data_IF_625181852817
#
_entry.id   IF_625181852817
#
_cell.length_a   1.000
_cell.length_b   1.000
_cell.length_c   1.000
_cell.angle_alpha   90.00
_cell.angle_beta   90.00
_cell.angle_gamma   90.00
#
_symmetry.space_group_name_H-M   'P 1'
#
loop_
_entity.id
_entity.type
_entity.pdbx_description
1 polymer ?
#
# COMPACT_ATOMS: atom_id res chain seq x y z
N UNK A 1 -58.25 45.68 40.39
CA UNK A 1 -57.80 45.73 38.69
C UNK A 1 -56.72 43.99 39.09
N UNK A 2 -57.15 43.25 38.44
CA UNK A 2 -56.56 42.04 37.78
C UNK A 2 -55.62 42.52 36.81
N UNK A 3 -53.75 42.24 36.39
CA UNK A 3 -53.08 42.28 35.34
C UNK A 3 -53.18 41.20 34.55
N UNK A 4 -53.62 41.11 33.34
CA UNK A 4 -53.79 39.92 32.90
C UNK A 4 -52.49 39.79 32.23
N UNK A 5 -51.57 38.79 32.97
CA UNK A 5 -50.30 38.77 32.77
C UNK A 5 -50.11 36.77 31.88
N UNK A 6 -51.18 36.50 30.99
CA UNK A 6 -51.41 35.60 30.23
C UNK A 6 -50.60 35.35 28.72
N UNK A 7 -50.75 37.25 27.99
CA UNK A 7 -50.18 37.62 27.24
C UNK A 7 -48.19 37.64 26.70
N UNK A 8 -47.89 37.61 28.11
CA UNK A 8 -46.15 37.71 28.26
C UNK A 8 -45.44 36.19 28.18
N UNK A 9 -46.55 35.00 28.15
CA UNK A 9 -45.51 33.56 28.15
C UNK A 9 -45.70 33.25 26.57
N UNK A 10 -46.10 33.68 25.45
CA UNK A 10 -46.31 33.10 24.47
C UNK A 10 -44.73 33.23 23.69
N UNK A 11 -44.65 34.73 23.46
CA UNK A 11 -43.06 34.69 23.14
C UNK A 11 -41.92 34.16 23.45
N UNK A 12 -41.77 34.23 24.79
CA UNK A 12 -40.98 33.71 25.83
C UNK A 12 -40.47 31.89 24.99
N UNK A 13 -41.21 31.59 24.86
CA UNK A 13 -41.60 30.23 24.47
C UNK A 13 -41.24 29.85 23.27
N UNK A 14 -41.82 30.30 21.98
CA UNK A 14 -40.90 30.45 20.53
C UNK A 14 -39.67 30.96 20.55
N UNK A 15 -38.93 31.68 21.40
CA UNK A 15 -37.60 31.76 21.40
C UNK A 15 -36.84 30.98 21.82
N UNK A 16 -37.65 30.40 23.02
CA UNK A 16 -36.93 29.14 23.21
C UNK A 16 -36.72 28.00 22.41
N UNK A 17 -37.64 27.62 22.00
CA UNK A 17 -38.10 26.61 20.79
C UNK A 17 -36.78 27.00 19.48
N UNK A 18 -36.91 28.10 19.52
CA UNK A 18 -35.73 28.81 18.26
C UNK A 18 -34.46 28.08 18.58
N UNK A 19 -33.74 28.87 20.00
CA UNK A 19 -32.83 28.68 19.96
C UNK A 19 -32.50 27.18 20.38
N UNK A 20 -33.37 26.40 21.32
CA UNK A 20 -33.27 24.92 21.09
C UNK A 20 -32.51 24.51 19.29
N UNK A 21 -33.36 25.05 18.57
CA UNK A 21 -33.14 24.46 17.15
C UNK A 21 -31.84 24.86 16.73
N UNK A 22 -31.36 26.01 16.72
CA UNK A 22 -30.27 26.21 16.10
C UNK A 22 -29.08 25.69 17.53
N UNK A 23 -29.35 25.98 18.30
CA UNK A 23 -28.07 24.76 19.32
C UNK A 23 -28.09 23.28 18.91
N UNK A 24 -29.33 22.81 18.32
CA UNK A 24 -29.23 21.47 17.99
C UNK A 24 -28.38 21.43 16.60
N UNK A 25 -28.69 22.29 15.97
CA UNK A 25 -28.17 22.09 14.61
C UNK A 25 -26.17 22.68 14.79
N UNK A 26 -26.45 23.56 15.43
CA UNK A 26 -25.24 23.81 15.48
C UNK A 26 -24.22 22.52 16.51
N UNK A 27 -24.98 21.89 17.36
CA UNK A 27 -24.28 20.65 17.73
C UNK A 27 -24.22 19.41 16.74
N UNK A 28 -25.09 19.33 15.63
CA UNK A 28 -25.66 18.39 14.47
C UNK A 28 -24.19 19.34 13.12
N UNK A 29 -23.99 20.24 13.35
CA UNK A 29 -22.92 20.67 12.69
C UNK A 29 -21.66 20.66 13.17
N UNK A 30 -21.14 20.60 14.43
CA UNK A 30 -19.99 20.34 14.76
C UNK A 30 -20.03 18.67 14.92
N UNK A 31 -20.54 17.86 15.04
CA UNK A 31 -20.79 15.99 14.70
C UNK A 31 -19.90 15.96 13.44
N UNK A 32 -21.15 16.40 12.38
CA UNK A 32 -20.51 16.20 11.01
C UNK A 32 -19.51 16.69 10.39
N UNK A 33 -19.15 18.02 11.17
CA UNK A 33 -17.19 18.25 10.78
C UNK A 33 -16.81 17.48 11.49
N UNK A 34 -16.39 16.93 12.67
CA UNK A 34 -15.89 15.72 12.90
C UNK A 34 -15.92 14.59 12.36
N UNK A 35 -17.15 14.22 11.85
CA UNK A 35 -17.11 12.42 11.25
C UNK A 35 -16.50 13.26 9.65
N UNK A 36 -16.47 13.67 9.36
CA UNK A 36 -16.06 14.00 8.20
C UNK A 36 -14.42 14.31 8.11
N UNK A 37 -13.90 14.87 9.31
CA UNK A 37 -12.51 14.56 9.49
C UNK A 37 -11.75 13.68 9.87
N UNK A 38 -12.87 12.77 11.08
CA UNK A 38 -12.08 11.34 10.58
C UNK A 38 -12.25 9.86 9.07
N UNK A 39 -12.77 10.12 8.55
CA UNK A 39 -12.91 10.01 7.32
C UNK A 39 -12.11 10.09 6.54
N UNK A 40 -11.54 11.85 6.34
CA UNK A 40 -10.35 11.70 5.96
C UNK A 40 -9.54 11.60 6.25
N UNK A 41 -8.70 11.65 7.53
CA UNK A 41 -7.92 10.97 7.94
C UNK A 41 -7.65 9.69 8.26
N UNK A 42 -8.78 8.81 8.02
CA UNK A 42 -8.97 7.73 7.94
C UNK A 42 -7.96 7.16 6.44
N UNK A 43 -8.24 8.01 5.31
CA UNK A 43 -8.38 8.01 3.84
C UNK A 43 -6.96 8.28 3.71
N UNK A 44 -6.63 9.50 4.50
CA UNK A 44 -5.43 9.97 4.48
C UNK A 44 -4.15 9.14 5.09
N UNK A 45 -4.51 8.35 6.46
CA UNK A 45 -3.27 7.53 6.74
C UNK A 45 -3.53 6.14 6.05
N UNK A 46 -4.15 5.82 5.28
CA UNK A 46 -3.64 4.41 4.79
C UNK A 46 -3.22 4.73 3.25
N UNK A 47 -3.88 6.20 2.64
CA UNK A 47 -2.63 6.37 1.23
C UNK A 47 -1.63 7.01 1.84
N UNK A 48 -1.47 7.30 2.91
CA UNK A 48 0.24 8.38 2.91
C UNK A 48 1.49 7.97 4.05
N UNK A 49 0.49 6.95 5.13
CA UNK A 49 1.37 6.71 5.46
C UNK A 49 1.59 4.91 5.56
N UNK A 50 0.74 3.90 5.51
CA UNK A 50 0.61 2.36 5.57
C UNK A 50 0.76 2.05 4.40
N UNK A 51 -0.21 2.34 3.57
CA UNK A 51 0.54 1.94 1.68
C UNK A 51 1.98 2.35 1.64
N UNK A 52 2.16 3.58 1.48
CA UNK A 52 3.83 3.86 1.11
C UNK A 52 4.59 2.56 2.06
N UNK A 53 4.73 2.93 3.18
CA UNK A 53 5.18 1.61 3.94
C UNK A 53 5.28 0.68 3.55
N UNK A 54 3.92 -0.03 3.47
CA UNK A 54 4.25 -1.48 3.29
C UNK A 54 4.90 -1.56 1.66
N UNK A 55 4.65 -0.67 0.71
CA UNK A 55 4.78 -0.43 -0.82
C UNK A 55 6.60 -0.90 -0.56
N UNK A 56 6.86 0.34 -0.05
CA UNK A 56 8.77 0.46 0.42
C UNK A 56 9.30 -0.66 0.99
N UNK A 57 8.59 -1.66 2.09
CA UNK A 57 9.36 -2.77 2.76
C UNK A 57 9.40 -4.28 1.63
N UNK A 58 8.38 -3.98 0.92
CA UNK A 58 8.12 -4.90 -0.03
C UNK A 58 9.18 -5.07 -1.61
N UNK A 59 8.98 -3.53 -1.69
CA UNK A 59 10.67 -3.06 -2.45
C UNK A 59 11.59 -3.15 -1.97
N UNK A 60 11.75 -3.05 -0.84
CA UNK A 60 13.45 -3.43 0.00
C UNK A 60 13.46 -4.67 -0.20
N UNK A 61 12.81 -5.83 0.11
CA UNK A 61 12.72 -7.66 -0.22
C UNK A 61 13.04 -7.52 -1.66
N UNK A 62 12.59 -7.00 -2.38
CA UNK A 62 12.99 -6.97 -3.76
C UNK A 62 14.65 -6.63 -4.31
N UNK A 63 14.84 -5.43 -3.96
CA UNK A 63 15.94 -4.67 -4.54
C UNK A 63 17.02 -5.64 -3.84
N UNK A 64 16.74 -6.42 -2.56
CA UNK A 64 18.00 -6.85 -1.62
C UNK A 64 18.03 -7.97 -2.34
N UNK A 65 16.84 -8.83 -2.77
CA UNK A 65 17.05 -10.26 -3.70
C UNK A 65 17.68 -9.80 -4.89
N UNK A 66 17.33 -8.45 -5.58
CA UNK A 66 17.92 -8.05 -6.94
C UNK A 66 18.81 -7.77 -6.79
N UNK A 67 19.22 -7.03 -6.08
CA UNK A 67 20.97 -6.57 -5.22
C UNK A 67 22.22 -8.07 -5.27
N UNK A 68 21.23 -8.86 -4.98
CA UNK A 68 22.62 -10.26 -4.58
C UNK A 68 22.77 -10.78 -6.24
N UNK A 69 21.37 -11.16 -6.46
CA UNK A 69 21.29 -12.25 -8.02
C UNK A 69 22.56 -11.08 -9.21
N UNK A 70 22.42 -9.80 -9.42
CA UNK A 70 23.10 -9.15 -9.99
C UNK A 70 24.69 -8.92 -9.83
N UNK A 71 25.07 -8.71 -8.16
CA UNK A 71 26.05 -9.47 -7.77
C UNK A 71 26.65 -10.68 -8.06
N UNK A 72 26.16 -12.13 -7.78
CA UNK A 72 26.42 -13.08 -8.76
C UNK A 72 26.79 -12.78 -10.20
N UNK A 73 25.80 -12.45 -10.95
CA UNK A 73 25.88 -12.62 -12.38
C UNK A 73 27.43 -11.69 -12.91
N UNK A 74 27.30 -10.38 -11.74
CA UNK A 74 28.27 -10.07 -12.10
C UNK A 74 30.12 -10.43 -11.98
N UNK A 75 29.89 -11.19 -10.73
CA UNK A 75 30.96 -12.11 -10.52
C UNK A 75 31.55 -13.23 -11.45
N UNK A 76 30.11 -14.15 -11.66
CA UNK A 76 30.15 -14.93 -13.13
C UNK A 76 30.78 -14.61 -14.40
N UNK A 77 31.25 -13.14 -14.62
CA UNK A 77 31.22 -12.54 -15.78
C UNK A 77 33.06 -11.93 -15.92
N UNK A 78 33.01 -11.75 -14.93
CA UNK A 78 34.70 -11.22 -14.80
C UNK A 78 35.61 -12.52 -15.37
N UNK A 79 36.79 -11.97 -16.34
CA UNK A 79 37.62 -12.35 -16.49
C UNK A 79 37.43 -12.82 -18.29
N UNK A 80 36.26 -12.17 -18.98
CA UNK A 80 35.75 -12.15 -20.51
C UNK A 80 35.57 -10.91 -21.32
N UNK A 81 35.82 -10.64 -21.81
CA UNK A 81 35.83 -9.55 -22.84
C UNK A 81 34.39 -9.54 -23.43
N UNK A 82 34.30 -10.52 -23.80
CA UNK A 82 32.84 -10.84 -24.43
C UNK A 82 31.84 -11.19 -23.67
N UNK A 83 32.02 -10.77 -22.26
CA UNK A 83 31.07 -10.46 -21.27
C UNK A 83 31.01 -9.23 -20.67
N UNK A 84 31.66 -7.73 -21.21
CA UNK A 84 31.63 -6.67 -20.77
C UNK A 84 30.42 -6.23 -20.51
N UNK A 85 29.65 -6.29 -21.75
CA UNK A 85 28.29 -5.77 -21.46
C UNK A 85 27.58 -6.59 -20.53
N UNK A 86 27.24 -7.88 -20.14
CA UNK A 86 26.27 -8.01 -19.13
C UNK A 86 27.07 -7.74 -18.01
N UNK A 87 28.21 -7.80 -17.75
CA UNK A 87 28.98 -7.32 -16.16
C UNK A 87 28.89 -5.67 -16.14
N UNK A 88 28.76 -4.95 -16.92
CA UNK A 88 28.64 -3.65 -17.10
C UNK A 88 26.92 -3.08 -16.61
N UNK A 89 26.39 -3.96 -17.04
CA UNK A 89 24.34 -3.85 -16.95
C UNK A 89 23.98 -4.64 -15.95
N UNK A 90 25.00 -5.56 -15.11
CA UNK A 90 25.01 -6.34 -13.94
C UNK A 90 25.23 -5.14 -12.66
N UNK A 91 26.74 -4.18 -12.95
CA UNK A 91 26.93 -3.46 -11.95
C UNK A 91 26.12 -2.12 -12.37
N UNK A 92 25.27 -1.52 -13.31
CA UNK A 92 24.72 -0.26 -13.27
C UNK A 92 23.24 -0.46 -12.55
N UNK A 93 22.71 -2.01 -12.74
CA UNK A 93 21.75 -2.43 -11.85
C UNK A 93 22.28 -2.24 -10.34
N UNK A 94 23.47 -3.33 -9.78
CA UNK A 94 23.47 -3.40 -8.35
C UNK A 94 23.94 -1.62 -8.01
N UNK A 95 24.17 -0.81 -8.47
CA UNK A 95 24.71 0.49 -8.15
C UNK A 95 23.51 1.28 -7.88
N UNK A 96 22.35 1.20 -8.65
CA UNK A 96 20.83 1.88 -8.53
C UNK A 96 20.26 0.83 -7.57
N UNK A 97 20.20 0.18 -7.21
CA UNK A 97 19.82 -1.08 -6.07
C UNK A 97 20.09 -0.18 -4.95
N UNK A 98 21.38 -0.33 -4.58
CA UNK A 98 21.93 0.23 -3.32
C UNK A 98 21.09 1.63 -2.92
N UNK A 99 20.93 2.61 -3.74
CA UNK A 99 20.46 4.06 -3.57
C UNK A 99 18.61 3.62 -3.49
N UNK A 100 17.97 2.80 -4.11
CA UNK A 100 16.93 2.49 -3.70
C UNK A 100 16.49 1.51 -2.47
N UNK A 101 17.31 0.99 -1.99
CA UNK A 101 17.95 0.45 -0.73
C UNK A 101 17.31 1.45 0.52
N UNK A 102 18.47 2.15 0.41
CA UNK A 102 18.51 3.59 1.37
C UNK A 102 16.97 4.53 1.47
N UNK A 103 16.82 4.06 0.04
CA UNK A 103 15.47 5.19 0.16
C UNK A 103 14.10 4.70 0.65
N UNK A 104 13.97 3.07 0.23
CA UNK A 104 13.17 2.69 0.83
C UNK A 104 12.79 2.39 2.25
N UNK A 105 14.14 1.72 2.63
CA UNK A 105 14.22 1.73 3.86
C UNK A 105 13.96 3.18 5.14
N UNK A 106 14.34 3.72 4.50
CA UNK A 106 13.59 5.29 5.08
C UNK A 106 12.42 5.44 4.48
N UNK A 107 11.78 5.13 3.86
CA UNK A 107 10.46 5.21 3.83
C UNK A 107 9.51 4.53 4.66
N UNK A 108 9.96 3.38 4.21
CA UNK A 108 9.23 1.96 5.66
C UNK A 108 9.31 2.53 7.08
N UNK A 109 9.77 3.06 7.80
CA UNK A 109 10.22 3.69 8.80
C UNK A 109 9.68 5.14 8.43
N UNK A 110 9.45 5.65 8.03
CA UNK A 110 8.86 6.74 8.38
C UNK A 110 7.72 7.33 9.02
N UNK A 111 8.16 8.53 9.71
CA UNK A 111 7.13 8.58 10.94
C UNK A 111 7.38 7.82 12.05
N UNK A 112 7.81 6.94 12.23
CA UNK A 112 8.54 6.22 13.60
C UNK A 112 8.95 6.97 15.01
N UNK A 113 8.88 7.31 15.74
CA UNK A 113 9.80 8.00 16.78
C UNK A 113 10.32 6.75 18.05
N UNK A 114 9.83 5.63 17.54
CA UNK A 114 10.21 4.47 18.76
C UNK A 114 11.75 4.09 18.84
N UNK A 115 12.71 4.20 19.13
CA UNK A 115 14.04 4.36 19.61
C UNK A 115 14.43 2.48 19.18
N UNK A 116 13.21 1.43 19.22
CA UNK A 116 13.59 0.06 18.97
C UNK A 116 13.40 0.25 17.40
N UNK A 117 12.72 0.67 16.97
CA UNK A 117 12.42 0.70 14.80
C UNK A 117 13.73 1.43 14.65
N UNK A 118 14.49 2.41 15.65
CA UNK A 118 15.50 3.03 14.82
C UNK A 118 16.66 2.46 14.71
N UNK A 119 16.70 1.90 16.58
CA UNK A 119 18.14 0.63 16.32
C UNK A 119 17.73 -0.60 15.37
N UNK A 120 16.80 -1.30 15.39
CA UNK A 120 16.54 -2.21 14.15
C UNK A 120 17.29 -1.46 12.42
N UNK A 121 16.57 -0.29 12.11
CA UNK A 121 16.86 0.71 11.24
C UNK A 121 18.25 0.86 10.90
N UNK A 122 18.89 1.38 11.49
CA UNK A 122 20.72 1.26 11.89
C UNK A 122 21.39 -0.02 11.86
N UNK A 123 21.19 -1.20 12.61
CA UNK A 123 21.69 -2.59 12.00
C UNK A 123 21.17 -2.95 10.71
N UNK A 124 20.09 -2.50 10.03
CA UNK A 124 20.10 -2.94 8.93
C UNK A 124 20.79 -2.07 8.20
N UNK A 125 21.38 -0.53 8.31
CA UNK A 125 22.09 -0.20 7.28
C UNK A 125 23.58 -0.37 7.46
N UNK A 126 23.65 -1.02 8.79
CA UNK A 126 25.09 -1.82 8.76
C UNK A 126 25.51 -2.55 8.08
N UNK A 127 24.42 -3.70 8.32
CA UNK A 127 24.29 -5.17 7.16
C UNK A 127 24.60 -4.40 5.90
N UNK A 128 23.64 -3.87 5.67
CA UNK A 128 23.98 -3.34 3.88
C UNK A 128 25.22 -2.83 3.51
N UNK A 129 25.57 -1.88 4.44
CA UNK A 129 27.39 -1.44 4.17
C UNK A 129 28.08 -2.64 4.46
N UNK A 130 28.04 -3.88 5.54
CA UNK A 130 28.91 -4.97 5.50
C UNK A 130 28.78 -5.43 3.95
N UNK A 131 27.80 -6.40 3.75
CA UNK A 131 27.28 -6.78 2.05
C UNK A 131 28.06 -5.98 0.99
N UNK A 132 27.87 -4.58 0.97
CA UNK A 132 28.63 -3.99 -0.17
C UNK A 132 29.86 -3.90 -0.08
N UNK A 133 30.57 -3.63 1.13
CA UNK A 133 32.38 -3.62 1.61
C UNK A 133 32.75 -5.54 0.90
N UNK A 134 32.05 -6.20 1.66
CA UNK A 134 32.21 -7.54 1.10
C UNK A 134 32.35 -7.91 -0.57
N UNK A 135 31.15 -7.74 -0.73
CA UNK A 135 31.27 -7.77 -2.25
C UNK A 135 32.17 -6.94 -3.12
N UNK A 136 32.05 -5.73 -2.99
CA UNK A 136 33.33 -4.84 -3.17
C UNK A 136 34.75 -5.54 -3.28
N UNK A 137 35.42 -6.32 -2.10
CA UNK A 137 36.15 -6.80 -2.03
C UNK A 137 36.43 -7.95 -2.39
N UNK A 138 35.35 -9.19 -2.70
CA UNK A 138 35.16 -10.32 -3.51
C UNK A 138 35.50 -9.41 -5.31
N UNK A 139 34.84 -8.59 -6.02
CA UNK A 139 35.26 -8.13 -7.04
C UNK A 139 36.65 -7.57 -7.28
N UNK A 140 37.22 -7.13 -6.61
CA UNK A 140 38.32 -6.35 -6.67
C UNK A 140 39.34 -7.35 -6.47
N UNK A 141 39.44 -8.49 -5.57
CA UNK A 141 40.28 -9.58 -5.60
C UNK A 141 40.25 -10.19 -6.66
N UNK A 142 39.21 -10.69 -7.34
CA UNK A 142 38.97 -10.95 -8.62
C UNK A 142 39.20 -10.74 -10.25
N UNK A 143 38.89 -8.96 -9.85
CA UNK A 143 39.90 -8.59 -10.55
C UNK A 143 41.18 -8.31 -10.82
N UNK A 144 42.09 -8.53 -9.81
CA UNK A 144 43.71 -8.36 -9.75
C UNK A 144 44.39 -9.82 -9.49
N UNK A 145 43.33 -11.00 -9.28
CA UNK A 145 44.23 -12.10 -9.48
C UNK A 145 44.27 -12.78 -10.80
N UNK A 146 45.43 -13.33 -11.08
CA UNK A 146 46.13 -13.41 -12.56
C UNK A 146 44.99 -15.00 -12.75
N UNK A 147 44.84 -16.00 -11.51
CA UNK A 147 44.05 -17.03 -12.17
C UNK A 147 42.38 -17.05 -12.13
N UNK A 148 41.86 -15.69 -12.33
CA UNK A 148 40.98 -15.31 -11.94
C UNK A 148 40.66 -15.87 -13.74
N UNK A 149 39.04 -16.66 -13.93
CA UNK A 149 38.93 -17.46 -15.60
C UNK A 149 37.12 -16.58 -15.30
N UNK A 150 36.80 -16.99 -16.69
CA UNK A 150 35.44 -16.36 -17.00
C UNK A 150 34.35 -18.18 -15.94
N UNK A 151 33.35 -17.86 -15.24
CA UNK A 151 33.02 -19.11 -14.56
C UNK A 151 33.91 -19.48 -13.12
N UNK A 152 35.55 -19.17 -13.18
CA UNK A 152 35.99 -19.53 -12.42
C UNK A 152 36.78 -18.29 -11.60
N UNK A 153 35.60 -17.97 -10.46
CA UNK A 153 36.42 -16.99 -9.74
C UNK A 153 37.91 -17.29 -8.51
N UNK A 154 38.21 -16.21 -8.56
CA UNK A 154 39.81 -16.85 -7.55
C UNK A 154 39.22 -16.90 -5.84
N UNK A 155 39.57 -18.35 -5.47
CA UNK A 155 38.94 -18.51 -4.43
C UNK A 155 39.21 -17.55 -3.39
N UNK A 156 40.22 -16.59 -2.77
CA UNK A 156 39.81 -16.03 -2.11
C UNK A 156 38.57 -14.75 -2.58
N UNK A 157 38.46 -14.31 -3.14
CA UNK A 157 37.40 -13.80 -3.89
C UNK A 157 35.90 -14.38 -3.45
N UNK A 158 35.99 -15.53 -3.92
CA UNK A 158 35.07 -16.11 -3.45
C UNK A 158 34.54 -16.51 -1.99
N UNK A 159 35.57 -16.35 -1.43
CA UNK A 159 35.18 -16.49 -0.21
C UNK A 159 34.38 -15.47 0.41
N UNK A 160 35.61 -14.49 0.12
CA UNK A 160 34.44 -12.70 0.26
C UNK A 160 32.64 -12.74 -0.19
N UNK A 161 32.90 -13.20 -1.10
CA UNK A 161 31.97 -13.39 -1.71
C UNK A 161 30.94 -14.08 -0.75
N UNK A 162 30.83 -15.04 -0.94
CA UNK A 162 30.56 -16.10 0.25
C UNK A 162 29.97 -15.49 1.42
N UNK A 163 30.91 -14.75 2.36
CA UNK A 163 30.54 -14.24 3.26
C UNK A 163 29.43 -12.80 3.30
N UNK A 164 29.62 -12.55 2.23
CA UNK A 164 28.65 -11.15 1.36
C UNK A 164 27.52 -11.84 1.71
N UNK A 165 27.11 -13.45 0.58
CA UNK A 165 25.79 -14.19 0.69
C UNK A 165 25.61 -14.20 2.30
N UNK A 166 26.36 -15.08 3.33
CA UNK A 166 25.80 -15.20 4.06
C UNK A 166 25.19 -13.64 4.53
N UNK A 167 25.15 -12.89 4.47
CA UNK A 167 25.03 -11.47 5.35
C UNK A 167 23.86 -11.29 4.57
N UNK A 168 23.75 -11.38 3.35
CA UNK A 168 22.47 -11.17 2.33
C UNK A 168 21.29 -12.22 2.84
N UNK A 169 21.33 -13.37 3.21
CA UNK A 169 20.50 -14.18 3.21
C UNK A 169 20.37 -14.64 4.56
N UNK A 170 21.16 -14.44 5.52
CA UNK A 170 20.88 -14.44 7.11
C UNK A 170 20.50 -13.52 8.04
N UNK A 171 20.65 -12.05 7.61
CA UNK A 171 20.71 -11.29 8.17
C UNK A 171 19.97 -10.12 7.47
N UNK A 172 19.73 -9.97 6.35
CA UNK A 172 19.20 -8.52 5.70
C UNK A 172 17.90 -9.34 4.68
N UNK A 173 18.09 -10.48 4.33
CA UNK A 173 16.37 -10.66 3.26
C UNK A 173 15.38 -11.53 4.63
N UNK A 174 15.36 -11.91 5.35
CA UNK A 174 14.98 -12.67 6.89
C UNK A 174 14.15 -11.11 7.18
N UNK A 175 15.00 -10.41 7.43
CA UNK A 175 14.63 -9.35 8.57
C UNK A 175 13.42 -8.08 7.26
N UNK A 176 14.10 -8.20 5.90
CA UNK A 176 13.30 -7.54 5.03
C UNK A 176 11.80 -7.92 4.89
N UNK A 177 11.94 -9.61 4.73
CA UNK A 177 10.56 -10.40 4.69
C UNK A 177 9.34 -10.25 5.62
N UNK A 178 10.35 -9.94 6.98
CA UNK A 178 9.51 -9.93 7.97
C UNK A 178 8.89 -8.02 8.56
N UNK A 179 9.65 -7.48 7.92
CA UNK A 179 8.74 -6.09 7.55
C UNK A 179 7.67 -5.84 6.74
N UNK A 180 8.27 -6.71 5.38
CA UNK A 180 7.35 -7.08 4.30
C UNK A 180 5.61 -7.34 5.16
N UNK A 181 5.97 -8.62 5.91
CA UNK A 181 5.18 -9.17 6.24
C UNK A 181 3.85 -8.53 7.30
N UNK A 182 4.61 -7.29 7.63
CA UNK A 182 4.33 -6.49 9.47
C UNK A 182 3.79 -5.74 8.76
N UNK A 183 4.06 -5.00 7.54
CA UNK A 183 3.34 -3.57 7.38
C UNK A 183 2.07 -4.36 5.99
N UNK A 184 2.01 -5.14 5.17
CA UNK A 184 0.94 -5.68 4.41
C UNK A 184 -0.23 -5.90 5.60
N UNK A 185 0.19 -6.64 6.96
CA UNK A 185 -0.75 -6.70 7.45
C UNK A 185 -1.35 -5.35 8.35
N UNK A 186 -0.66 -4.78 8.47
CA UNK A 186 -0.87 -3.48 9.13
C UNK A 186 -1.64 -2.59 8.38
N UNK A 187 -1.32 -2.55 6.53
CA UNK A 187 -2.29 -2.12 5.76
C UNK A 187 -3.62 -2.49 5.67
N UNK A 188 -3.61 -3.59 5.81
CA UNK A 188 -4.90 -4.59 5.59
C UNK A 188 -5.68 -4.27 7.00
N UNK A 189 -5.10 -4.07 8.16
CA UNK A 189 -5.59 -4.01 9.64
C UNK A 189 -6.16 -2.51 9.99
N UNK A 190 -5.55 -1.87 8.72
CA UNK A 190 -5.52 -0.24 8.69
C UNK A 190 -7.17 -0.31 7.52
N UNK A 191 -6.87 -0.60 6.40
CA UNK A 191 -8.58 -0.89 5.64
C UNK A 191 -9.58 -1.33 6.43
N UNK A 192 -9.53 -2.55 7.06
CA UNK A 192 -10.16 -3.22 7.71
C UNK A 192 -10.59 -2.58 9.04
N UNK A 193 -10.32 -1.76 9.92
CA UNK A 193 -10.65 -1.23 10.98
C UNK A 193 -11.52 0.01 10.96
N UNK A 194 -11.95 0.50 9.50
CA UNK A 194 -12.92 0.98 9.54
C UNK A 194 -14.73 0.90 9.84
N UNK A 195 -14.43 -0.59 9.71
CA UNK A 195 -15.93 -1.27 9.52
C UNK A 195 -16.88 -1.79 10.78
N UNK A 196 -15.59 -1.87 11.76
CA UNK A 196 -16.10 -2.47 13.02
C UNK A 196 -16.34 -1.67 14.41
N UNK A 197 -16.31 -0.49 14.36
CA UNK A 197 -16.27 0.59 15.33
C UNK A 197 -16.91 1.46 14.83
N UNK A 198 -18.75 1.23 15.38
CA UNK A 198 -19.62 2.18 15.81
C UNK A 198 -18.58 3.51 16.21
N UNK A 199 -17.97 4.66 15.32
CA UNK A 199 -17.46 5.46 16.25
C UNK A 199 -18.09 6.04 16.96
N UNK A 200 -17.36 6.32 17.90
CA UNK A 200 -18.26 7.89 18.52
C UNK A 200 -18.98 8.38 17.76
N UNK A 201 -18.07 9.22 17.20
CA UNK A 201 -18.75 10.06 16.28
C UNK A 201 -19.66 9.92 14.74
N UNK A 202 -20.01 8.44 14.83
CA UNK A 202 -21.05 7.95 13.80
C UNK A 202 -22.05 8.21 14.80
N UNK A 203 -22.28 7.83 15.89
CA UNK A 203 -23.21 7.39 17.06
C UNK A 203 -23.60 8.94 17.29
N UNK A 204 -22.84 9.93 17.25
CA UNK A 204 -23.16 11.49 18.12
C UNK A 204 -23.73 12.00 16.82
N UNK A 205 -23.26 11.95 15.64
CA UNK A 205 -23.71 12.18 14.21
C UNK A 205 -24.81 11.53 14.06
N UNK A 206 -25.71 10.70 14.02
CA UNK A 206 -26.77 9.66 14.29
C UNK A 206 -27.94 10.77 15.02
N UNK A 207 -27.40 10.48 16.44
CA UNK A 207 -28.04 10.62 17.64
C UNK A 207 -28.35 12.18 17.56
N UNK A 208 -27.45 13.29 16.94
CA UNK A 208 -27.75 14.79 17.08
C UNK A 208 -28.91 15.00 15.89
N UNK A 209 -28.39 14.51 14.74
CA UNK A 209 -29.31 14.58 13.31
C UNK A 209 -30.58 13.87 13.65
N UNK A 210 -30.76 12.85 14.45
CA UNK A 210 -32.23 12.27 15.13
C UNK A 210 -32.46 13.43 15.87
N UNK A 211 -32.00 13.94 16.55
CA UNK A 211 -32.65 14.49 18.20
C UNK A 211 -33.04 16.26 17.22
N UNK A 212 -32.60 16.68 16.08
CA UNK A 212 -32.87 17.82 15.41
C UNK A 212 -34.03 17.48 14.89
N UNK A 213 -33.92 16.43 13.92
CA UNK A 213 -35.17 15.83 13.53
C UNK A 213 -36.60 15.93 14.06
N UNK A 214 -36.34 14.87 15.07
CA UNK A 214 -37.85 15.16 16.15
C UNK A 214 -38.25 16.70 16.61
N UNK A 215 -36.81 17.52 17.03
CA UNK A 215 -37.28 18.87 17.02
C UNK A 215 -37.65 19.52 16.29
N UNK A 216 -37.64 19.73 15.36
CA UNK A 216 -38.26 20.23 14.09
C UNK A 216 -39.84 19.50 13.42
N UNK A 217 -39.90 18.49 13.76
CA UNK A 217 -41.08 17.67 13.86
C UNK A 217 -42.36 17.95 15.08
N UNK A 218 -41.46 18.16 15.73
CA UNK A 218 -42.39 18.45 17.48
C UNK A 218 -42.77 20.12 17.13
N UNK A 219 -42.32 20.85 16.45
CA UNK A 219 -42.09 22.22 16.49
C UNK A 219 -43.03 22.35 15.44
N UNK A 220 -43.10 21.90 14.30
CA UNK A 220 -44.02 21.76 13.23
C UNK A 220 -45.62 21.09 13.92
N UNK A 221 -45.42 20.52 13.99
CA UNK A 221 -46.76 19.33 15.44
C UNK A 221 -47.43 20.52 15.82
N UNK A 222 -46.59 21.15 16.78
CA UNK A 222 -47.32 22.44 18.16
C UNK A 222 -47.99 23.38 17.05
N UNK A 223 -47.05 23.92 16.27
CA UNK A 223 -47.62 25.11 15.00
C UNK A 223 -48.96 24.94 14.66
N UNK A 224 -49.16 23.27 14.12
CA UNK A 224 -50.11 23.67 13.14
C UNK A 224 -51.20 23.01 14.06
N UNK A 225 -51.21 22.08 15.24
CA UNK A 225 -52.04 21.95 16.04
C UNK A 225 -52.86 22.99 17.37
N UNK A 226 -52.14 24.46 16.96
CA UNK A 226 -52.45 25.32 17.68
C UNK A 226 -53.01 26.41 16.79
N UNK A 227 -52.35 26.24 15.67
CA UNK A 227 -53.03 27.57 14.47
C UNK A 227 -53.35 27.57 13.44
N UNK A 228 -54.00 26.37 13.41
CA UNK A 228 -54.98 25.29 12.72
C UNK A 228 -54.83 25.47 11.16
N UNK A 229 -53.36 26.19 10.53
CA UNK A 229 -53.06 26.52 9.30
C UNK A 229 -51.86 25.74 8.90
N UNK A 230 -51.66 25.49 7.63
CA UNK A 230 -50.91 24.33 6.30
C UNK A 230 -48.89 24.95 6.74
N UNK A 231 -49.10 23.84 7.24
CA UNK A 231 -47.31 23.66 7.17
C UNK A 231 -46.71 24.62 6.64
N UNK A 232 -45.66 25.15 7.37
CA UNK A 232 -44.34 26.31 7.23
C UNK A 232 -43.53 25.57 5.99
N UNK A 233 -43.74 26.82 5.22
CA UNK A 233 -42.49 26.24 3.89
C UNK A 233 -40.67 25.87 4.81
N UNK A 234 -40.86 26.98 5.13
CA UNK A 234 -39.35 27.43 5.70
C UNK A 234 -38.96 26.38 6.34
N UNK A 235 -39.55 25.40 7.47
CA UNK A 235 -39.24 24.09 8.46
C UNK A 235 -39.77 23.31 7.30
N UNK A 236 -40.55 22.93 6.43
CA UNK A 236 -40.28 21.87 5.75
C UNK A 236 -39.04 21.43 4.99
N UNK A 237 -38.45 22.93 3.99
CA UNK A 237 -37.63 22.89 3.89
C UNK A 237 -36.27 22.34 4.65
N UNK A 238 -36.18 22.82 6.10
CA UNK A 238 -35.25 22.65 7.10
C UNK A 238 -35.29 20.99 7.11
N UNK A 239 -36.45 20.41 7.56
CA UNK A 239 -36.54 18.99 7.62
C UNK A 239 -35.89 18.42 6.60
N UNK A 240 -36.37 18.51 4.85
CA UNK A 240 -35.91 18.42 3.88
C UNK A 240 -34.25 18.27 3.81
N UNK A 241 -34.00 19.34 4.15
CA UNK A 241 -32.14 19.80 4.17
C UNK A 241 -31.65 18.69 4.71
N UNK A 242 -32.10 18.10 6.65
CA UNK A 242 -31.82 17.75 7.47
C UNK A 242 -31.80 15.97 7.07
N UNK A 243 -33.14 16.03 6.54
CA UNK A 243 -33.32 13.91 6.03
C UNK A 243 -32.10 13.95 5.26
N UNK A 244 -31.91 14.83 4.48
CA UNK A 244 -31.00 14.83 3.24
C UNK A 244 -29.50 14.48 3.29
N UNK A 245 -28.51 15.60 4.25
CA UNK A 245 -27.87 15.41 5.17
C UNK A 245 -27.50 13.93 5.65
N UNK A 246 -28.58 13.62 6.47
CA UNK A 246 -28.60 12.35 7.29
C UNK A 246 -28.49 10.98 5.99
N UNK A 247 -29.38 11.22 5.23
CA UNK A 247 -28.70 10.44 3.97
C UNK A 247 -27.84 10.01 3.27
N UNK A 248 -27.33 11.41 3.10
CA UNK A 248 -26.09 11.64 2.00
C UNK A 248 -25.29 11.12 3.03
N UNK A 249 -24.91 11.70 4.07
CA UNK A 249 -23.45 11.06 4.84
C UNK A 249 -23.53 9.73 5.41
N UNK A 250 -24.78 8.91 5.51
CA UNK A 250 -24.30 7.35 5.56
C UNK A 250 -24.25 6.62 4.38
N UNK A 251 -24.72 7.12 3.25
CA UNK A 251 -24.25 7.10 1.88
C UNK A 251 -22.87 6.62 1.64
N UNK A 252 -22.58 8.17 1.97
CA UNK A 252 -20.87 9.03 1.85
C UNK A 252 -20.16 7.63 2.36
N UNK A 253 -20.32 7.33 3.83
CA UNK A 253 -19.23 6.93 4.72
C UNK A 253 -19.43 5.16 4.41
N UNK A 254 -20.46 4.76 3.94
CA UNK A 254 -20.01 3.41 3.16
C UNK A 254 -19.09 3.45 2.25
N UNK A 255 -19.53 4.00 1.62
CA UNK A 255 -19.38 4.12 -0.09
C UNK A 255 -17.74 4.44 0.08
N UNK A 256 -17.30 4.87 1.17
CA UNK A 256 -15.65 5.54 1.45
C UNK A 256 -14.73 4.34 1.53
N UNK A 257 -15.23 3.71 2.89
CA UNK A 257 -14.60 2.45 3.32
C UNK A 257 -14.55 1.64 1.97
N UNK A 258 -15.73 1.24 1.55
CA UNK A 258 -15.68 0.17 0.40
C UNK A 258 -14.94 0.45 -0.47
N UNK A 259 -14.26 1.58 -0.65
CA UNK A 259 -13.52 1.94 -1.83
C UNK A 259 -11.93 2.02 -1.19
N UNK A 260 -11.96 2.27 -0.06
CA UNK A 260 -10.25 2.09 0.18
C UNK A 260 -9.70 0.81 0.53
N UNK A 261 -10.68 -0.08 1.20
CA UNK A 261 -11.07 -1.75 1.08
C UNK A 261 -10.49 -2.66 -0.36
N UNK A 262 -12.06 -2.16 -1.37
CA UNK A 262 -11.56 -2.32 -2.31
C UNK A 262 -9.82 -2.10 -3.28
N UNK A 263 -9.43 -0.17 -3.09
CA UNK A 263 -8.39 -0.03 -3.57
C UNK A 263 -7.52 -1.18 -3.12
N UNK A 264 -7.27 -1.39 -1.80
CA UNK A 264 -5.95 -2.64 -1.08
C UNK A 264 -6.30 -3.54 -1.75
N UNK A 265 -7.36 -4.58 -1.55
CA UNK A 265 -7.30 -5.80 -1.93
C UNK A 265 -7.28 -5.87 -3.25
N UNK A 266 -7.40 -4.64 -4.24
CA UNK A 266 -7.44 -4.78 -5.91
C UNK A 266 -6.44 -4.59 -6.49
N UNK A 267 -5.58 -3.77 -5.60
CA UNK A 267 -4.50 -3.07 -6.41
C UNK A 267 -3.11 -3.05 -5.43
N UNK A 268 -3.22 -3.08 -4.20
CA UNK A 268 -2.14 -2.96 -2.92
C UNK A 268 -1.52 -4.60 -3.01
N UNK A 269 -2.67 -5.12 -2.37
CA UNK A 269 -2.27 -6.52 -2.29
C UNK A 269 -2.09 -7.47 -3.60
N UNK A 270 -2.21 -7.34 -4.41
CA UNK A 270 -1.66 -7.54 -5.73
C UNK A 270 -0.08 -6.92 -5.77
N UNK A 271 -0.29 -6.19 -5.86
CA UNK A 271 1.38 -5.14 -6.30
C UNK A 271 2.37 -5.68 -4.91
N UNK A 272 1.86 -5.99 -3.84
CA UNK A 272 2.83 -6.48 -2.91
C UNK A 272 3.29 -7.88 -3.21
N UNK A 273 2.28 -8.90 -3.67
CA UNK A 273 2.20 -10.45 -4.41
C UNK A 273 3.53 -10.44 -4.97
N UNK A 274 2.89 -9.48 -6.37
CA UNK A 274 3.89 -9.14 -7.39
C UNK A 274 5.43 -9.42 -6.94
N UNK A 275 5.68 -8.10 -6.05
CA UNK A 275 7.34 -7.74 -5.86
C UNK A 275 7.23 -8.80 -5.03
N UNK A 276 7.06 -9.71 -4.20
CA UNK A 276 7.59 -10.94 -3.48
C UNK A 276 7.69 -12.01 -4.32
N UNK A 277 6.83 -12.16 -5.78
CA UNK A 277 7.33 -12.95 -6.74
C UNK A 277 8.78 -12.42 -7.33
N UNK A 278 8.52 -11.59 -7.19
CA UNK A 278 9.95 -11.25 -8.04
C UNK A 278 10.97 -11.54 -7.02
N UNK A 279 10.96 -11.03 -6.03
CA UNK A 279 12.59 -11.18 -4.98
C UNK A 279 12.51 -12.99 -4.74
N UNK A 280 11.51 -13.17 -4.66
CA UNK A 280 11.48 -15.16 -4.92
C UNK A 280 12.18 -15.31 -6.28
N UNK A 281 11.80 -15.52 -7.28
CA UNK A 281 12.46 -15.20 -8.87
C UNK A 281 13.66 -14.88 -8.62
N UNK A 282 13.79 -14.00 -8.35
CA UNK A 282 15.74 -13.20 -8.36
C UNK A 282 16.73 -14.29 -7.57
N UNK A 283 16.31 -14.44 -6.47
CA UNK A 283 16.77 -15.01 -5.55
C UNK A 283 16.76 -16.94 -6.28
N UNK A 284 15.82 -17.59 -6.77
CA UNK A 284 16.10 -18.93 -7.13
C UNK A 284 16.98 -18.36 -8.32
N UNK A 285 16.86 -17.98 -9.40
CA UNK A 285 17.52 -17.65 -10.34
C UNK A 285 19.38 -16.98 -9.96
N UNK A 286 19.21 -16.46 -8.62
CA UNK A 286 20.20 -15.92 -8.15
C UNK A 286 21.30 -17.25 -7.80
N UNK A 287 20.72 -18.01 -7.14
CA UNK A 287 20.72 -19.10 -6.73
C UNK A 287 21.73 -20.24 -7.44
N UNK A 288 21.15 -19.97 -8.98
CA UNK A 288 21.59 -21.00 -10.04
C UNK A 288 23.03 -20.55 -10.87
N UNK A 289 22.55 -18.85 -10.53
CA UNK A 289 24.14 -18.31 -10.93
C UNK A 289 24.96 -18.14 -10.58
N UNK A 290 25.02 -18.63 -8.88
CA UNK A 290 25.47 -18.93 -7.63
C UNK A 290 26.77 -20.28 -8.19
N UNK A 291 25.87 -21.02 -8.10
CA UNK A 291 25.76 -22.86 -8.28
C UNK A 291 26.27 -22.92 -9.52
N UNK A 292 26.48 -21.87 -10.83
CA UNK A 292 26.97 -22.11 -12.23
C UNK A 292 28.65 -21.83 -11.77
N UNK A 293 28.99 -20.68 -10.53
CA UNK A 293 29.90 -20.01 -10.55
C UNK A 293 30.82 -21.14 -9.67
N UNK A 294 30.16 -21.40 -8.58
CA UNK A 294 30.89 -22.47 -6.99
C UNK A 294 29.82 -24.11 -6.68
N UNK A 295 30.05 -24.92 -7.68
CA UNK A 295 28.96 -25.93 -7.15
C UNK A 295 29.30 -26.19 -6.33
N UNK A 296 30.08 -26.67 -5.37
CA UNK A 296 30.67 -26.93 -4.23
C UNK A 296 30.18 -26.43 -3.26
N UNK A 297 29.66 -25.23 -3.06
CA UNK A 297 29.64 -24.43 -1.94
C UNK A 297 27.59 -24.43 -1.71
N UNK A 298 26.92 -25.56 -2.39
CA UNK A 298 25.39 -25.85 -1.96
C UNK A 298 24.67 -24.39 -1.96
N UNK A 299 24.49 -23.92 -3.00
CA UNK A 299 23.90 -22.32 -3.32
C UNK A 299 22.64 -22.76 -4.00
N UNK A 300 22.41 -24.45 -4.45
CA UNK A 300 21.06 -24.75 -5.19
C UNK A 300 20.47 -25.17 -3.81
N UNK A 301 20.59 -25.30 -2.79
CA UNK A 301 19.81 -25.87 -1.94
C UNK A 301 18.17 -25.29 -1.60
N UNK A 302 18.68 -23.69 -1.89
CA UNK A 302 17.41 -22.65 -1.72
C UNK A 302 15.83 -23.06 -3.04
N UNK A 303 16.68 -23.46 -4.17
CA UNK A 303 16.01 -23.28 -5.17
C UNK A 303 14.64 -24.01 -5.28
N UNK A 304 15.01 -25.19 -4.72
CA UNK A 304 13.49 -26.00 -4.96
C UNK A 304 11.97 -25.63 -4.17
N UNK A 305 12.54 -24.78 -3.07
CA UNK A 305 12.41 -24.09 -1.99
C UNK A 305 11.41 -22.83 -2.38
N UNK A 306 12.03 -22.49 -3.68
CA UNK A 306 11.43 -21.17 -4.18
C UNK A 306 10.94 -21.59 -5.65
N UNK A 307 11.09 -22.48 -5.92
CA UNK A 307 10.27 -23.01 -7.14
C UNK A 307 8.66 -23.37 -6.55
N UNK A 308 8.79 -24.28 -5.25
CA UNK A 308 7.55 -24.94 -4.61
C UNK A 308 6.86 -23.65 -3.82
N UNK A 309 7.36 -21.96 -3.40
CA UNK A 309 6.45 -20.67 -3.39
C UNK A 309 5.72 -20.69 -4.39
N UNK A 310 6.88 -20.40 -5.38
CA UNK A 310 6.51 -19.31 -6.94
C UNK A 310 5.17 -20.70 -7.26
N UNK A 311 5.19 -21.76 -7.71
CA UNK A 311 4.37 -22.56 -8.14
C UNK A 311 2.84 -23.06 -7.51
N UNK A 312 3.80 -22.72 -5.82
CA UNK A 312 2.28 -23.16 -5.02
C UNK A 312 2.72 -25.23 -4.69
N UNK A 313 2.08 -25.66 -3.51
CA UNK A 313 2.21 -26.86 -3.39
C UNK A 313 1.25 -27.54 -2.31
N UNK A 314 0.30 -28.52 -2.78
CA UNK A 314 -0.84 -28.90 -1.58
C UNK A 314 -2.22 -28.33 -2.39
N UNK A 315 -2.28 -28.02 -3.68
CA UNK A 315 -3.65 -27.25 -4.11
C UNK A 315 -3.86 -25.71 -3.65
N UNK A 316 -2.40 -25.26 -2.63
CA UNK A 316 -2.40 -24.08 -3.12
C UNK A 316 -1.92 -23.18 -4.01
N UNK A 317 -2.88 -21.95 -4.39
CA UNK A 317 -2.08 -21.50 -5.36
C UNK A 317 -0.23 -20.91 -5.14
N UNK A 318 0.59 -20.90 -5.84
CA UNK A 318 2.17 -20.26 -5.59
C UNK A 318 1.92 -18.51 -5.60
N UNK A 319 2.89 -17.90 -5.34
CA UNK A 319 3.05 -16.91 -5.36
C UNK A 319 2.95 -16.07 -6.94
N UNK A 320 3.77 -16.47 -7.93
CA UNK A 320 2.85 -15.64 -9.22
C UNK A 320 1.30 -15.42 -9.31
N UNK A 321 1.13 -17.21 -8.92
CA UNK A 321 -0.87 -16.63 -8.74
C UNK A 321 -1.59 -15.95 -8.23
N UNK A 322 -0.62 -15.74 -7.24
CA UNK A 322 -1.65 -14.94 -5.78
C UNK A 322 -1.04 -13.54 -6.41
N UNK A 323 0.14 -13.07 -6.74
CA UNK A 323 0.36 -11.22 -6.95
C UNK A 323 -0.12 -11.12 -8.48
N UNK A 324 -0.03 -11.94 -9.20
CA UNK A 324 -1.09 -11.90 -10.19
C UNK A 324 -1.92 -11.57 -10.75
N UNK A 325 -3.26 -12.02 -9.40
CA UNK A 325 -4.42 -12.05 -9.37
C UNK A 325 -5.15 -10.74 -9.49
N UNK A 326 -5.68 -10.57 -10.60
CA UNK A 326 -6.86 -9.27 -10.33
C UNK A 326 -5.50 -8.55 -11.55
N UNK A 327 -4.70 -9.09 -12.61
CA UNK A 327 -3.93 -7.65 -13.29
C UNK A 327 -4.79 -8.76 -14.59
N UNK A 328 -4.15 -8.31 -15.33
CA UNK A 328 -4.57 -8.57 -17.28
C UNK A 328 -3.93 -10.15 -17.02
N UNK A 329 -5.01 -10.80 -17.83
CA UNK A 329 -5.27 -12.03 -17.54
C UNK A 329 -4.01 -12.50 -19.00
N UNK A 330 -4.14 -11.73 -20.17
CA UNK A 330 -3.34 -12.48 -20.97
C UNK A 330 -1.05 -11.90 -19.89
N UNK A 331 -1.12 -10.82 -19.66
CA UNK A 331 -0.45 -10.96 -19.17
C UNK A 331 -0.11 -11.79 -18.10
N UNK A 332 -0.65 -12.30 -16.86
CA UNK A 332 -0.67 -13.02 -16.22
C UNK A 332 -0.33 -14.92 -16.46
N UNK A 333 -1.60 -15.12 -17.99
CA UNK A 333 -0.84 -16.21 -18.51
C UNK A 333 -0.10 -16.05 -19.02
N UNK A 334 1.55 -14.97 -19.62
CA UNK A 334 2.42 -14.59 -20.01
C UNK A 334 3.33 -14.82 -19.10
N UNK A 335 3.00 -14.18 -17.87
CA UNK A 335 4.38 -14.70 -17.33
C UNK A 335 4.51 -15.93 -16.19
N UNK A 336 3.29 -16.61 -16.17
CA UNK A 336 3.19 -18.00 -16.08
C UNK A 336 3.99 -19.00 -17.14
N UNK A 337 4.11 -18.57 -18.34
CA UNK A 337 4.73 -18.99 -19.29
C UNK A 337 6.30 -19.07 -19.25
N UNK A 338 6.22 -17.76 -19.12
CA UNK A 338 7.81 -17.25 -19.30
C UNK A 338 8.62 -17.99 -17.71
N UNK A 339 7.78 -18.08 -16.87
CA UNK A 339 8.21 -18.56 -15.33
C UNK A 339 8.98 -20.00 -15.77
N UNK A 340 7.56 -21.06 -16.55
CA UNK A 340 7.59 -22.21 -16.75
C UNK A 340 9.34 -22.66 -17.71
N UNK A 341 9.49 -21.38 -18.79
CA UNK A 341 10.84 -21.52 -19.45
C UNK A 341 11.85 -21.07 -18.72
N UNK A 342 11.98 -20.24 -17.67
CA UNK A 342 13.10 -20.09 -16.47
C UNK A 342 13.45 -21.23 -15.68
N UNK A 343 12.17 -21.81 -15.31
CA UNK A 343 12.18 -23.48 -14.64
C UNK A 343 13.42 -24.28 -15.77
N UNK A 344 12.99 -24.26 -17.12
CA UNK A 344 13.95 -25.40 -17.97
C UNK A 344 14.89 -24.68 -18.43
N UNK A 345 15.26 -23.78 -18.13
CA UNK A 345 16.88 -22.97 -18.37
C UNK A 345 17.67 -23.56 -17.27
N UNK A 346 16.99 -23.17 -16.15
CA UNK A 346 17.67 -23.14 -14.85
C UNK A 346 17.96 -24.72 -14.69
N UNK A 347 17.25 -25.44 -15.34
CA UNK A 347 17.63 -27.12 -15.13
C UNK A 347 18.51 -27.11 -16.09
N UNK A 348 18.55 -26.93 -17.38
CA UNK A 348 19.65 -26.89 -18.21
C UNK A 348 20.88 -26.54 -17.83
N UNK A 349 21.12 -25.26 -17.22
CA UNK A 349 22.18 -24.72 -16.68
C UNK A 349 22.80 -25.45 -15.83
N UNK A 350 21.86 -25.78 -14.81
CA UNK A 350 22.40 -26.92 -13.58
C UNK A 350 22.96 -28.37 -14.10
N UNK A 351 22.41 -28.78 -15.39
CA UNK A 351 23.06 -30.28 -16.49
C UNK A 351 24.28 -29.69 -16.49
N UNK A 352 24.61 -28.75 -17.33
CA UNK A 352 25.98 -28.38 -17.67
C UNK A 352 26.73 -27.93 -16.95
N UNK A 353 26.60 -27.15 -15.76
CA UNK A 353 27.39 -27.30 -13.85
C UNK A 353 27.93 -28.91 -14.13
N UNK A 354 27.02 -29.67 -13.59
CA UNK A 354 27.10 -30.58 -13.41
C UNK A 354 27.93 -32.17 -14.15
N UNK A 355 27.31 -31.60 -15.86
CA UNK A 355 28.67 -31.94 -16.45
C UNK A 355 29.38 -31.72 -16.65
N UNK A 356 30.33 -30.16 -16.00
CA UNK A 356 31.14 -29.68 -16.34
C UNK A 356 31.54 -28.87 -17.46
N UNK A 357 30.56 -28.69 -18.11
CA UNK A 357 30.75 -27.84 -19.37
C UNK A 357 30.50 -26.38 -18.66
N UNK A 358 31.66 -25.41 -18.42
CA UNK A 358 31.90 -24.09 -17.85
C UNK A 358 31.22 -23.17 -18.86
N UNK A 359 31.30 -23.47 -19.95
CA UNK A 359 31.38 -22.31 -21.34
C UNK A 359 29.93 -22.41 -21.52
N UNK A 360 29.38 -23.72 -21.82
CA UNK A 360 28.13 -23.64 -22.02
C UNK A 360 27.19 -23.18 -20.75
N UNK A 361 27.32 -22.88 -19.58
CA UNK A 361 26.44 -23.39 -18.43
C UNK A 361 26.18 -21.42 -18.25
N UNK A 362 27.91 -20.71 -18.65
CA UNK A 362 28.46 -19.51 -18.98
C UNK A 362 26.91 -18.77 -19.51
N UNK A 363 27.13 -18.99 -20.92
CA UNK A 363 26.05 -18.67 -22.27
C UNK A 363 25.04 -18.84 -21.58
N UNK A 364 24.95 -20.16 -21.01
CA UNK A 364 23.30 -19.71 -20.24
C UNK A 364 22.50 -19.03 -19.47
N UNK A 365 23.66 -18.63 -18.61
CA UNK A 365 23.73 -17.95 -17.70
C UNK A 365 23.28 -16.19 -17.90
N UNK A 366 24.24 -16.46 -18.66
CA UNK A 366 24.48 -14.38 -19.09
C UNK A 366 24.10 -14.14 -20.51
N UNK A 367 23.64 -15.47 -21.28
CA UNK A 367 22.82 -15.17 -22.63
C UNK A 367 21.88 -13.91 -23.05
N UNK A 368 21.98 -13.24 -23.98
CA UNK A 368 21.32 -12.19 -24.57
C UNK A 368 19.71 -12.84 -25.76
N UNK A 369 19.99 -14.13 -25.78
CA UNK A 369 19.28 -14.87 -27.01
C UNK A 369 17.91 -15.42 -26.33
N UNK A 370 17.04 -15.68 -27.05
CA UNK A 370 16.00 -16.43 -26.56
C UNK A 370 15.90 -17.95 -26.26
N UNK A 371 15.58 -18.28 -25.50
CA UNK A 371 16.04 -19.82 -24.73
C UNK A 371 17.71 -19.72 -24.02
N UNK A 372 17.63 -18.47 -23.21
CA UNK A 372 18.67 -18.92 -22.60
C UNK A 372 18.25 -17.95 -21.50
N UNK A 373 18.52 -18.34 -20.20
CA UNK A 373 18.56 -18.38 -18.84
C UNK A 373 18.48 -16.56 -18.24
N UNK A 374 19.04 -16.15 -19.07
CA UNK A 374 20.01 -14.84 -19.06
C UNK A 374 18.71 -13.49 -19.73
N UNK A 375 18.00 -14.13 -20.73
CA UNK A 375 17.06 -13.23 -21.66
C UNK A 375 15.52 -13.68 -21.06
N UNK A 376 15.25 -14.75 -20.65
CA UNK A 376 14.40 -15.33 -20.33
C UNK A 376 13.74 -14.91 -18.95
N UNK A 377 14.96 -15.04 -18.27
CA UNK A 377 14.59 -14.52 -17.09
C UNK A 377 14.45 -12.44 -17.14
N UNK A 378 14.92 -11.97 -17.91
CA UNK A 378 14.71 -10.52 -18.15
C UNK A 378 13.24 -10.41 -18.67
N UNK A 379 12.88 -11.28 -19.26
CA UNK A 379 11.25 -10.63 -19.97
C UNK A 379 10.40 -11.18 -19.15
N UNK A 380 10.75 -11.96 -18.36
CA UNK A 380 9.79 -12.19 -17.09
C UNK A 380 9.58 -11.47 -16.04
N UNK A 381 10.69 -10.88 -15.88
CA UNK A 381 11.07 -9.86 -14.80
C UNK A 381 10.20 -8.47 -15.24
N UNK A 382 10.18 -8.13 -16.86
CA UNK A 382 9.75 -7.09 -17.09
C UNK A 382 8.28 -6.97 -17.20
N UNK A 383 7.94 -8.28 -17.70
CA UNK A 383 6.67 -8.22 -17.16
C UNK A 383 6.01 -8.58 -16.13
N UNK A 384 7.00 -9.30 -15.30
CA UNK A 384 6.29 -8.84 -13.63
C UNK A 384 6.27 -7.13 -13.24
N UNK A 385 7.18 -6.45 -13.92
CA UNK A 385 7.49 -4.92 -13.47
C UNK A 385 6.14 -4.30 -14.00
N UNK A 386 6.05 -4.57 -15.04
CA UNK A 386 4.89 -3.99 -15.81
C UNK A 386 3.72 -3.89 -14.88
N UNK A 387 3.21 -5.23 -14.71
CA UNK A 387 2.28 -5.68 -13.52
C UNK A 387 1.90 -5.16 -12.55
N UNK A 388 3.22 -4.98 -11.73
CA UNK A 388 3.08 -4.30 -10.54
C UNK A 388 2.87 -2.80 -10.95
N UNK A 389 3.52 -2.05 -11.74
CA UNK A 389 3.55 -0.75 -12.28
C UNK A 389 2.25 -0.30 -12.64
N UNK A 390 1.38 -0.75 -13.01
CA UNK A 390 -0.03 -1.07 -13.50
C UNK A 390 -0.51 -1.19 -11.74
N UNK A 391 -0.68 -1.73 -11.41
CA UNK A 391 -1.71 -2.30 -9.83
C UNK A 391 -1.07 -0.76 -9.27
N UNK A 392 0.26 -0.24 -9.14
CA UNK A 392 0.92 0.48 -8.20
C UNK A 392 -0.17 1.77 -8.48
N UNK A 393 -0.37 2.30 -10.19
CA UNK A 393 -0.55 3.43 -10.86
C UNK A 393 -2.21 3.42 -10.58
N UNK A 394 -2.87 2.24 -10.66
CA UNK A 394 -4.35 2.24 -9.99
C UNK A 394 -4.93 2.02 -8.86
N UNK A 395 -3.83 1.89 -7.91
CA UNK A 395 -4.42 2.07 -6.42
C UNK A 395 -3.84 3.69 -6.37
N UNK A 396 -2.83 4.22 -6.68
CA UNK A 396 -2.62 5.92 -6.41
C UNK A 396 -3.82 6.40 -7.42
N UNK A 397 -3.89 6.12 -8.48
CA UNK A 397 -5.51 7.09 -8.69
C UNK A 397 -6.83 6.93 -8.13
N UNK A 398 -6.92 5.92 -7.78
CA UNK A 398 -8.01 5.18 -6.69
C UNK A 398 -8.17 5.98 -5.54
N UNK A 399 -7.02 5.88 -5.17
CA UNK A 399 -7.03 7.23 -3.93
C UNK A 399 -7.03 8.43 -3.54
N UNK A 400 -6.05 8.90 -5.01
CA UNK A 400 -6.59 10.45 -5.53
C UNK A 400 -8.19 10.55 -5.49
N UNK A 401 -8.84 9.95 -6.21
CA UNK A 401 -10.50 10.11 -6.64
C UNK A 401 -11.16 9.90 -5.08
N UNK A 402 -10.41 9.03 -4.43
CA UNK A 402 -11.22 8.85 -2.97
C UNK A 402 -11.23 10.53 -1.95
N UNK A 403 -9.70 10.51 -2.43
CA UNK A 403 -9.66 11.80 -1.72
C UNK A 403 -9.98 13.09 -1.96
N UNK A 404 -10.55 12.98 -3.23
CA UNK A 404 -11.22 14.10 -3.87
C UNK A 404 -12.51 14.28 -3.67
N UNK A 405 -13.45 13.31 -3.84
CA UNK A 405 -14.50 13.02 -3.14
C UNK A 405 -14.73 13.78 -1.63
N UNK A 406 -13.73 12.82 -0.68
CA UNK A 406 -13.72 13.21 0.79
C UNK A 406 -13.72 14.92 0.89
N UNK A 407 -12.80 15.15 -0.03
CA UNK A 407 -12.82 16.85 0.30
C UNK A 407 -13.98 17.90 -0.35
N UNK A 408 -14.66 17.50 -1.45
CA UNK A 408 -15.78 17.96 -1.97
C UNK A 408 -16.78 17.96 -0.35
N UNK A 409 -16.73 17.44 0.29
CA UNK A 409 -17.73 17.04 1.74
C UNK A 409 -17.43 17.76 2.70
N UNK A 410 -16.61 18.11 3.10
CA UNK A 410 -15.64 19.44 3.70
C UNK A 410 -16.67 20.60 4.07
N UNK A 411 -17.30 21.15 3.23
CA UNK A 411 -18.02 22.06 3.04
C UNK A 411 -19.52 21.97 3.46
N UNK A 412 -20.34 20.75 3.24
CA UNK A 412 -21.21 20.37 3.19
C UNK A 412 -21.97 20.17 4.20
N UNK A 413 -21.35 20.27 5.53
CA UNK A 413 -22.32 20.33 7.14
C UNK A 413 -22.69 21.63 7.13
N UNK A 414 -21.34 22.42 6.83
CA UNK A 414 -21.63 24.42 6.68
C UNK A 414 -22.33 24.72 6.45
N UNK A 415 -22.69 24.46 4.91
CA UNK A 415 -24.18 24.62 3.93
C UNK A 415 -25.19 24.36 4.35
N UNK A 416 -25.42 23.10 5.06
CA UNK A 416 -26.95 22.93 5.25
C UNK A 416 -27.02 22.76 6.55
N UNK A 417 -26.32 23.04 7.93
CA UNK A 417 -27.11 23.48 9.13
C UNK A 417 -26.70 24.99 9.19
N UNK A 418 -26.01 25.62 8.10
CA UNK A 418 -25.94 26.98 8.33
C UNK A 418 -27.19 27.70 8.11
N UNK A 419 -28.26 27.12 6.60
CA UNK A 419 -28.92 26.76 6.09
C UNK A 419 -30.18 26.60 6.88
N UNK A 420 -30.13 25.51 7.59
CA UNK A 420 -31.50 24.89 9.08
C UNK A 420 -31.32 26.16 9.76
N UNK A 421 -29.75 26.69 10.24
CA UNK A 421 -30.42 27.93 11.19
C UNK A 421 -31.10 28.93 11.03
N UNK A 422 -30.71 29.87 9.67
CA UNK A 422 -31.12 30.05 8.82
C UNK A 422 -32.39 30.13 8.27
N UNK A 423 -33.17 28.97 8.19
CA UNK A 423 -34.32 29.02 7.91
C UNK A 423 -35.03 29.07 9.48
N UNK A 424 -34.66 28.33 10.42
CA UNK A 424 -35.26 28.54 11.67
C UNK A 424 -35.68 29.72 12.30
N UNK A 425 -34.70 30.61 11.95
CA UNK A 425 -34.97 31.80 12.30
C UNK A 425 -35.88 32.84 11.74
N UNK A 426 -35.64 32.71 10.20
CA UNK A 426 -36.36 33.32 9.52
C UNK A 426 -38.10 32.47 9.41
N UNK A 427 -38.41 31.73 9.56
CA UNK A 427 -39.77 30.75 10.28
C UNK A 427 -40.59 31.87 11.66
N UNK A 428 -39.63 32.42 12.53
CA UNK A 428 -40.41 32.96 13.55
C UNK A 428 -40.17 34.33 13.46
N UNK A 429 -39.39 35.19 12.63
CA UNK A 429 -39.02 36.34 12.05
C UNK A 429 -40.25 37.43 11.70
N UNK A 430 -41.10 36.10 10.89
CA UNK A 430 -42.24 36.80 10.75
C UNK A 430 -43.16 37.08 11.55
N UNK A 431 -43.25 36.16 12.14
CA UNK A 431 -44.48 36.08 13.90
C UNK A 431 -44.36 36.75 14.44
N UNK A 432 -42.60 36.83 14.77
CA UNK A 432 -42.32 38.06 15.89
C UNK A 432 -42.98 39.50 15.76
N UNK A 433 -42.58 39.82 14.58
CA UNK A 433 -43.13 41.50 13.61
C UNK A 433 -44.78 41.29 13.89
N UNK A 434 -45.49 40.72 13.98
CA UNK A 434 -47.04 40.54 14.17
C UNK A 434 -47.03 41.09 15.91
N UNK A 435 -46.15 41.09 16.62
CA UNK A 435 -46.41 41.32 17.64
C UNK A 435 -45.69 42.54 17.98
N UNK A 436 -44.73 42.96 17.25
CA UNK A 436 -44.26 44.54 17.72
C UNK A 436 -45.54 45.72 17.25
#
# INVERSE_FOLDING_TARGET
MGVDIRGRKTPNKLRLWTASIVALAAAALAAGTVAVADTQHGVNRVGRETAPQAQAASDLYFALSDLDSQTARRILAIGDDDLATPEGDAQATAARRVGEIDADLRQAIGGTSDPAVQARFQTMLDQVALYHDLSATAISQDLLSHSAAKGRPDPIALSYYSRASDVMHFDLLPVAAQLRDTYAAELHASAENQDDAWSVDTVLVLATGLALLAALLGFQLMLSRRFRRSLNPFLAAATVATVGFLGAGLTMTSDQTDRVQQAVDRHMTPYLGIQQARAVTFDAVGAMVRYAVAPNFGYDHGYAADVAALDGAGGRPGLLSTGLAGTDAALAARSGSDWTTVQNDARKLKSEVDGGDVDAALIEATGIAGGQLGQDFYALDHHLGQAADAQRTAFESTMADARAGASGWAAVPAVVFGAVMVLAVAGVWRRLAEYR
#
